data_IF_588900702000
#
_entry.id   IF_588900702000
#
_cell.length_a   1.000
_cell.length_b   1.000
_cell.length_c   1.000
_cell.angle_alpha   90.00
_cell.angle_beta   90.00
_cell.angle_gamma   90.00
#
_symmetry.space_group_name_H-M   'P 1'
#
loop_
_entity.id
_entity.type
_entity.pdbx_description
1 polymer ?
#
# COMPACT_ATOMS: atom_id res chain seq x y z
N UNK A 1 -11.67 -7.79 2.23
CA UNK A 1 -10.51 -8.12 1.27
C UNK A 1 -10.50 -7.53 0.55
N UNK A 2 -8.98 -7.60 0.12
CA UNK A 2 -8.63 -6.42 -0.41
C UNK A 2 -8.78 -6.90 -2.44
N UNK A 3 -8.87 -5.87 -2.45
CA UNK A 3 -8.88 -5.87 -4.44
C UNK A 3 -7.70 -5.48 -5.37
N UNK A 4 -7.15 -4.97 -4.28
CA UNK A 4 -5.31 -4.62 -5.34
C UNK A 4 -5.05 -3.68 -4.15
N UNK A 5 -3.54 -3.24 -3.87
CA UNK A 5 -2.63 -2.44 -3.16
C UNK A 5 -1.69 -1.76 -4.06
N UNK A 6 -1.65 -0.87 -4.12
CA UNK A 6 -0.33 -0.49 -4.81
C UNK A 6 0.50 0.98 -4.01
N UNK A 7 1.47 0.95 -4.42
CA UNK A 7 2.66 1.81 -3.13
C UNK A 7 2.67 3.26 -3.98
N UNK A 8 2.31 3.85 -3.09
CA UNK A 8 2.01 5.39 -3.28
C UNK A 8 3.52 6.55 -2.92
N UNK A 9 4.46 6.66 -4.19
CA UNK A 9 5.69 7.65 -3.50
C UNK A 9 5.49 8.61 -2.89
N UNK A 10 6.43 9.41 -1.84
CA UNK A 10 6.74 10.75 -1.90
C UNK A 10 8.04 11.33 -2.14
N UNK A 11 8.24 12.23 -2.43
CA UNK A 11 9.81 13.16 -2.70
C UNK A 11 9.91 13.80 -1.85
N UNK A 12 11.22 14.05 -1.10
CA UNK A 12 11.44 14.61 -0.33
C UNK A 12 12.00 16.14 -1.02
N UNK A 13 12.57 17.54 -0.10
CA UNK A 13 12.95 18.26 -0.89
C UNK A 13 14.42 18.33 -2.06
N UNK A 14 15.16 17.25 -1.46
CA UNK A 14 16.11 16.98 -2.58
C UNK A 14 15.96 15.99 -4.04
N UNK A 15 14.18 15.70 -3.98
CA UNK A 15 13.93 15.42 -5.30
C UNK A 15 13.99 13.78 -5.12
N UNK A 16 14.49 13.37 -4.10
CA UNK A 16 14.48 11.98 -3.66
C UNK A 16 13.08 11.16 -3.70
N UNK A 17 12.59 10.39 -4.39
CA UNK A 17 11.16 9.51 -4.47
C UNK A 17 11.76 8.11 -3.28
N UNK A 18 10.89 7.59 -2.59
CA UNK A 18 10.89 7.25 -1.46
C UNK A 18 9.71 6.18 -1.22
N UNK A 19 9.22 5.07 -0.72
CA UNK A 19 7.49 4.70 -0.31
C UNK A 19 7.22 6.02 0.61
N UNK A 20 6.30 6.23 0.36
CA UNK A 20 5.53 6.87 1.39
C UNK A 20 4.08 6.48 2.01
N UNK A 21 3.44 5.52 1.48
CA UNK A 21 1.94 4.71 1.63
C UNK A 21 1.85 3.76 0.89
N UNK A 22 0.54 3.69 1.57
CA UNK A 22 -0.15 2.76 0.11
C UNK A 22 -1.38 2.57 -0.21
N UNK A 23 -2.00 2.58 -1.60
CA UNK A 23 -3.16 2.85 -1.50
C UNK A 23 -3.91 1.26 -1.92
N UNK A 24 -4.85 1.35 -1.09
CA UNK A 24 -5.65 -0.04 -0.63
C UNK A 24 -7.09 0.02 -1.03
N UNK A 25 -7.46 -0.47 -2.43
CA UNK A 25 -8.49 -0.66 -2.65
C UNK A 25 -9.27 -1.75 -2.54
N UNK A 26 -10.48 -2.05 -1.78
CA UNK A 26 -11.38 -3.11 -1.85
C UNK A 26 -11.72 -3.16 -2.55
N UNK A 27 -13.11 -4.45 -2.47
CA UNK A 27 -13.94 -5.11 -3.26
C UNK A 27 -15.05 -4.06 -3.65
N UNK A 28 -15.31 -3.83 -3.10
CA UNK A 28 -16.58 -2.44 -3.15
C UNK A 28 -15.80 -1.08 -4.10
N UNK A 29 -14.75 -1.68 -4.83
CA UNK A 29 -14.10 -0.05 -5.35
C UNK A 29 -13.70 0.86 -4.07
N UNK A 30 -14.10 0.67 -2.89
CA UNK A 30 -13.53 2.08 -1.58
C UNK A 30 -11.79 2.11 -1.87
N UNK A 31 -11.66 3.22 -1.74
CA UNK A 31 -10.43 3.48 -1.44
C UNK A 31 -9.68 4.29 -0.13
N UNK A 32 -7.93 3.30 0.68
CA UNK A 32 -7.73 3.90 1.92
C UNK A 32 -6.52 4.49 1.37
N UNK A 33 -5.97 5.40 2.17
CA UNK A 33 -4.31 5.31 2.02
C UNK A 33 -3.73 4.98 4.02
N UNK A 34 -2.78 4.27 3.47
CA UNK A 34 -2.63 3.25 4.94
C UNK A 34 -1.08 3.80 4.94
N UNK A 35 -0.71 4.28 6.03
CA UNK A 35 0.63 5.10 6.43
C UNK A 35 1.41 3.48 6.86
N UNK A 36 2.57 3.66 6.70
CA UNK A 36 3.47 2.77 6.63
C UNK A 36 3.79 2.29 8.59
N UNK A 37 3.19 2.14 9.18
CA UNK A 37 3.16 2.34 10.90
C UNK A 37 2.58 0.81 11.09
N UNK A 38 3.94 0.24 11.66
CA UNK A 38 3.00 -1.47 12.20
C UNK A 38 2.30 -1.57 13.17
N UNK A 39 1.58 -0.65 13.86
CA UNK A 39 0.27 -0.26 14.76
C UNK A 39 -0.51 -0.13 13.60
N UNK A 40 -0.63 -0.06 12.68
CA UNK A 40 -1.84 0.09 11.52
C UNK A 40 -2.36 -0.95 10.96
N UNK A 41 -3.90 -1.30 11.46
CA UNK A 41 -4.28 -2.49 11.38
C UNK A 41 -4.22 -2.92 9.64
N UNK A 42 -4.83 -2.13 9.06
CA UNK A 42 -4.45 -2.24 7.52
C UNK A 42 -3.21 -2.24 7.02
N UNK A 43 -2.06 -2.00 7.63
CA UNK A 43 -0.67 -2.57 7.39
C UNK A 43 -0.51 -3.22 7.16
N UNK A 44 -1.07 -3.94 9.06
CA UNK A 44 -0.52 -5.32 8.75
C UNK A 44 -0.78 -6.50 8.11
N UNK A 45 -2.10 -5.77 7.73
CA UNK A 45 -2.92 -7.04 6.93
C UNK A 45 -2.54 -6.69 5.52
N UNK A 46 -2.22 -5.50 5.05
CA UNK A 46 -1.51 -5.87 3.13
C UNK A 46 -0.48 -6.41 3.51
N UNK A 47 0.24 -6.91 4.79
CA UNK A 47 1.98 -7.48 4.76
C UNK A 47 1.55 -8.78 4.71
N UNK A 48 0.73 -9.76 5.02
CA UNK A 48 -0.03 -10.88 5.11
C UNK A 48 -0.64 -11.40 3.97
N UNK A 49 -1.55 -10.25 3.59
CA UNK A 49 -2.00 -10.45 1.86
C UNK A 49 -1.31 -10.73 1.06
N UNK A 50 0.39 -10.09 1.03
CA UNK A 50 1.60 -9.94 0.22
C UNK A 50 1.76 -11.57 0.35
N UNK A 51 1.41 -11.99 1.08
CA UNK A 51 2.62 -12.86 1.22
C UNK A 51 1.59 -14.19 0.95
N UNK A 52 0.49 -14.21 -0.01
CA UNK A 52 -0.94 -15.24 -0.46
C UNK A 52 0.19 -15.02 -1.90
N UNK A 53 0.35 -16.50 -2.47
CA UNK A 53 0.67 -16.11 -3.54
C UNK A 53 0.12 -15.65 -4.47
N UNK A 54 0.21 -15.49 -5.28
CA UNK A 54 -0.51 -14.46 -6.59
C UNK A 54 -0.87 -13.26 -6.52
N UNK A 55 -0.70 -12.34 -5.16
CA UNK A 55 -0.98 -11.21 -4.83
C UNK A 55 0.28 -10.64 -4.70
N UNK A 56 0.31 -9.23 -5.12
CA UNK A 56 1.02 -8.78 -5.23
C UNK A 56 1.33 -7.12 -5.14
N UNK A 57 1.63 -6.28 -4.74
CA UNK A 57 1.45 -4.74 -4.61
C UNK A 57 2.21 -4.20 -5.75
N UNK A 58 1.22 -3.44 -6.33
CA UNK A 58 1.77 -2.40 -7.47
C UNK A 58 2.82 -1.77 -7.22
N UNK A 59 3.42 -1.40 -8.03
CA UNK A 59 4.91 -0.20 -8.16
C UNK A 59 3.87 1.05 -8.59
N UNK A 60 4.18 2.03 -7.61
CA UNK A 60 3.83 3.04 -8.00
C UNK A 60 4.10 3.94 -9.96
N UNK A 61 2.95 4.82 -9.81
CA UNK A 61 3.32 5.10 -11.25
C UNK A 61 4.47 5.93 -11.22
#
# INVERSE_FOLDING_TARGET
MFKKVKKINKVNDEGQSSLGSYELTMFNDEIFYVPLKTENTHYQQILEWEKIDGNNIEDAD
#
